data_IF_834394050043
#
_entry.id   IF_834394050043
#
_cell.length_a   1.000
_cell.length_b   1.000
_cell.length_c   1.000
_cell.angle_alpha   90.00
_cell.angle_beta   90.00
_cell.angle_gamma   90.00
#
_symmetry.space_group_name_H-M   'P 1'
#
loop_
_entity.id
_entity.type
_entity.pdbx_description
1 polymer ?
#
# COMPACT_ATOMS: atom_id res chain seq x y z
N UNK A 1 -33.62 -53.88 18.57
CA UNK A 1 -33.64 -52.73 18.64
C UNK A 1 -32.33 -52.05 18.70
N UNK A 2 -32.38 -51.43 17.60
CA UNK A 2 -31.56 -50.29 17.13
C UNK A 2 -29.56 -50.65 17.64
N UNK A 3 -29.26 -50.44 16.44
CA UNK A 3 -28.64 -49.82 15.77
C UNK A 3 -28.15 -48.50 16.68
N UNK A 4 -26.37 -47.96 16.56
CA UNK A 4 -26.18 -46.93 15.76
C UNK A 4 -24.09 -46.84 16.13
N UNK A 5 -23.59 -46.94 14.55
CA UNK A 5 -22.20 -46.73 14.36
C UNK A 5 -22.17 -45.30 14.27
N UNK A 6 -21.55 -44.53 15.57
CA UNK A 6 -21.23 -43.46 15.15
C UNK A 6 -20.09 -42.92 13.90
N UNK A 7 -20.57 -42.55 12.71
CA UNK A 7 -19.65 -42.17 11.98
C UNK A 7 -18.81 -41.05 12.26
N UNK A 8 -17.91 -40.97 12.58
CA UNK A 8 -17.24 -39.50 12.99
C UNK A 8 -16.81 -39.48 11.35
N UNK A 9 -17.55 -38.40 10.75
CA UNK A 9 -17.24 -37.19 9.59
C UNK A 9 -15.92 -36.63 9.88
N UNK A 10 -14.86 -37.37 9.55
CA UNK A 10 -13.62 -36.98 9.81
C UNK A 10 -13.72 -35.38 8.44
N UNK A 11 -14.67 -34.62 9.01
CA UNK A 11 -14.12 -32.71 8.57
C UNK A 11 -12.59 -32.66 7.72
N UNK A 12 -12.81 -33.43 6.33
CA UNK A 12 -11.60 -32.79 5.55
C UNK A 12 -11.47 -31.28 5.42
N UNK A 13 -10.97 -30.69 6.70
CA UNK A 13 -10.20 -29.30 6.35
C UNK A 13 -9.13 -29.39 5.14
N UNK A 14 -9.93 -29.14 3.96
CA UNK A 14 -8.84 -28.72 2.90
C UNK A 14 -8.28 -27.16 3.41
N UNK A 15 -7.07 -27.34 3.79
CA UNK A 15 -6.15 -26.69 4.32
C UNK A 15 -6.22 -25.43 2.64
N UNK A 16 -7.23 -24.51 3.17
CA UNK A 16 -7.06 -23.34 2.18
C UNK A 16 -5.78 -22.58 2.42
N UNK A 17 -4.66 -22.75 1.55
CA UNK A 17 -3.52 -22.40 1.17
C UNK A 17 -4.00 -21.02 1.39
N UNK A 18 -3.10 -20.28 2.39
CA UNK A 18 -3.47 -18.73 2.42
C UNK A 18 -3.12 -17.85 0.73
N UNK A 19 -4.36 -17.32 0.95
CA UNK A 19 -4.42 -16.60 -0.84
C UNK A 19 -3.33 -15.64 -0.47
N UNK A 20 -2.41 -15.89 -2.01
CA UNK A 20 -1.34 -14.68 -1.70
C UNK A 20 -2.45 -13.67 -1.98
N UNK A 21 -2.03 -12.91 -0.81
CA UNK A 21 -2.01 -11.26 -0.84
C UNK A 21 -1.60 -10.61 -1.74
N UNK A 22 -1.97 -9.67 -2.55
CA UNK A 22 -0.86 -8.59 -3.26
C UNK A 22 -0.99 -7.45 -2.69
N UNK A 23 -0.30 -6.73 -3.23
CA UNK A 23 -0.19 -4.98 -2.98
C UNK A 23 -0.57 -4.49 -4.54
N UNK A 24 -0.96 -3.50 -5.14
CA UNK A 24 -1.01 -2.48 -5.70
C UNK A 24 -0.28 -1.25 -5.82
N UNK A 25 1.09 -1.42 -6.31
CA UNK A 25 2.32 -0.45 -6.46
C UNK A 25 2.00 0.27 -7.94
N UNK A 26 1.58 1.84 -7.87
CA UNK A 26 1.51 2.87 -8.51
C UNK A 26 2.62 4.13 -8.45
N UNK A 27 3.11 4.22 -9.87
CA UNK A 27 4.55 5.42 -9.98
C UNK A 27 3.34 6.12 -11.03
N UNK A 28 2.89 7.63 -10.88
CA UNK A 28 2.29 8.00 -12.30
C UNK A 28 1.06 7.13 -12.50
N UNK A 29 1.26 6.66 -13.77
CA UNK A 29 0.37 6.25 -14.62
C UNK A 29 0.27 4.43 -14.71
N UNK A 30 1.91 4.27 -14.48
CA UNK A 30 2.63 2.73 -14.51
C UNK A 30 1.79 1.82 -12.95
N UNK A 31 0.89 0.76 -12.79
CA UNK A 31 0.94 -0.04 -12.24
C UNK A 31 1.41 -1.13 -12.02
N UNK A 32 1.74 -2.09 -10.83
CA UNK A 32 2.26 -3.51 -10.74
C UNK A 32 1.70 -4.25 -9.86
N UNK A 33 1.71 -5.72 -9.69
CA UNK A 33 0.83 -6.36 -8.70
C UNK A 33 2.50 -6.73 -7.83
N UNK A 34 2.72 -6.68 -6.60
CA UNK A 34 3.78 -6.75 -5.40
C UNK A 34 3.36 -8.04 -4.96
N UNK A 35 3.47 -9.38 -4.56
CA UNK A 35 3.22 -10.30 -3.91
C UNK A 35 3.67 -9.81 -2.44
N UNK A 36 2.88 -9.68 -1.02
CA UNK A 36 2.94 -9.57 -0.03
C UNK A 36 4.18 -9.84 0.46
N UNK A 37 4.57 -11.13 0.30
CA UNK A 37 5.43 -12.05 1.22
C UNK A 37 7.14 -11.54 0.65
N UNK A 38 7.06 -10.61 -0.60
CA UNK A 38 7.87 -10.47 -1.38
C UNK A 38 8.84 -9.61 -0.84
N UNK A 39 7.94 -8.29 -0.39
CA UNK A 39 7.67 -7.20 -0.12
C UNK A 39 7.56 -6.94 1.18
N UNK A 40 7.15 -7.70 2.53
CA UNK A 40 7.13 -7.54 3.56
C UNK A 40 8.15 -6.99 4.43
N UNK A 41 9.27 -7.13 4.06
CA UNK A 41 9.94 -6.19 4.59
C UNK A 41 10.46 -5.10 3.45
N UNK A 42 10.54 -3.70 4.34
CA UNK A 42 10.71 -2.67 3.48
C UNK A 42 11.90 -2.37 2.97
N UNK A 43 13.14 -2.79 3.00
CA UNK A 43 14.17 -2.88 2.01
C UNK A 43 13.92 -3.53 0.55
N UNK A 44 13.16 -5.06 0.82
CA UNK A 44 12.65 -5.86 -0.21
C UNK A 44 11.87 -5.39 -1.29
N UNK A 45 10.98 -4.30 -0.37
CA UNK A 45 9.75 -3.75 -1.15
C UNK A 45 10.94 -2.46 -2.01
N UNK A 46 11.57 -2.15 -1.86
CA UNK A 46 12.20 -1.37 -2.94
C UNK A 46 13.24 -2.11 -3.79
N UNK A 47 13.65 -2.79 -3.53
CA UNK A 47 14.36 -3.85 -4.38
C UNK A 47 13.32 -4.51 -5.94
N UNK A 48 12.22 -4.87 -5.24
CA UNK A 48 10.90 -5.04 -6.20
C UNK A 48 10.76 -3.83 -7.02
N UNK A 49 10.63 -3.08 -6.33
CA UNK A 49 10.24 -1.95 -6.75
C UNK A 49 10.99 -1.38 -7.43
N UNK A 50 12.39 -1.14 -7.87
CA UNK A 50 13.23 -0.82 -8.60
C UNK A 50 13.18 -1.59 -10.19
N UNK A 51 13.04 -3.21 -9.77
CA UNK A 51 12.98 -3.96 -10.58
C UNK A 51 11.49 -3.42 -12.10
N UNK A 52 10.86 -2.96 -11.14
CA UNK A 52 9.54 -2.54 -11.94
C UNK A 52 9.36 -1.36 -12.67
N UNK A 53 10.37 -0.49 -11.60
CA UNK A 53 10.38 1.38 -11.83
C UNK A 53 12.08 1.64 -11.80
N UNK A 54 12.53 1.66 -12.63
CA UNK A 54 14.18 1.68 -12.61
C UNK A 54 14.52 2.72 -12.56
N UNK A 55 13.70 4.20 -12.14
CA UNK A 55 13.73 5.11 -11.66
C UNK A 55 13.77 5.26 -9.89
N UNK A 56 13.46 4.30 -9.78
CA UNK A 56 13.03 3.83 -8.06
C UNK A 56 14.35 3.76 -7.60
N UNK A 57 15.53 4.20 -6.71
CA UNK A 57 16.92 3.60 -6.67
C UNK A 57 16.91 3.31 -4.99
N UNK A 58 17.13 1.79 -4.66
CA UNK A 58 17.33 1.55 -3.61
C UNK A 58 18.16 1.99 -2.63
N UNK A 59 19.30 2.94 -3.05
CA UNK A 59 20.29 3.39 -2.36
C UNK A 59 19.61 4.66 -1.84
N UNK A 60 18.39 5.09 -2.50
CA UNK A 60 17.75 7.10 -2.29
C UNK A 60 16.11 6.08 -1.33
N UNK A 61 16.16 5.26 -1.21
CA UNK A 61 14.72 4.63 -0.57
C UNK A 61 13.96 5.65 0.66
N UNK A 62 14.95 6.37 0.95
CA UNK A 62 14.40 7.97 2.26
C UNK A 62 13.98 8.65 0.97
N UNK A 63 14.24 9.16 -0.02
CA UNK A 63 13.95 9.96 -0.77
C UNK A 63 12.48 9.81 -1.67
N UNK A 64 11.99 8.76 -1.49
CA UNK A 64 10.51 8.19 -1.84
C UNK A 64 9.48 8.19 -0.70
N UNK A 65 8.39 8.74 -0.67
CA UNK A 65 7.28 8.86 -0.14
C UNK A 65 6.65 7.07 -0.50
N UNK A 66 5.85 6.30 0.26
CA UNK A 66 5.05 5.41 -0.06
C UNK A 66 3.79 5.82 0.29
N UNK A 67 3.19 6.14 -0.33
CA UNK A 67 1.26 6.44 0.68
C UNK A 67 0.73 5.67 0.12
N UNK A 68 -0.23 5.43 1.38
CA UNK A 68 -1.90 4.71 0.98
C UNK A 68 -2.92 5.66 1.77
N UNK A 69 -3.92 5.12 0.97
CA UNK A 69 -5.43 5.89 1.53
C UNK A 69 -6.15 5.14 1.61
N UNK A 70 -5.87 3.42 2.19
CA UNK A 70 -6.56 2.54 1.86
C UNK A 70 -6.77 2.56 3.87
N UNK A 71 -6.44 2.86 4.06
CA UNK A 71 -6.28 2.91 6.04
C UNK A 71 -7.87 4.16 6.31
N UNK A 72 -8.86 3.76 7.64
CA UNK A 72 -9.60 4.42 7.54
C UNK A 72 -9.18 5.92 8.43
N UNK A 73 -8.43 5.60 8.83
CA UNK A 73 -6.71 6.94 9.52
C UNK A 73 -6.65 8.01 8.18
N UNK A 74 -6.54 7.54 7.03
CA UNK A 74 -6.19 8.49 5.89
C UNK A 74 -7.59 9.28 5.80
N UNK A 75 -8.32 9.12 5.98
CA UNK A 75 -9.79 9.95 5.95
C UNK A 75 -9.66 10.16 4.05
N UNK A 76 -9.31 9.12 3.38
CA UNK A 76 -9.44 9.13 1.83
C UNK A 76 -8.36 10.01 1.16
N UNK A 77 -7.33 10.45 1.80
CA UNK A 77 -6.08 11.39 1.52
C UNK A 77 -4.84 10.16 1.28
N UNK A 78 -4.02 10.27 0.48
CA UNK A 78 -2.50 9.79 0.68
C UNK A 78 -1.73 9.73 1.65
N UNK A 79 -1.47 8.85 2.47
CA UNK A 79 -0.47 9.43 3.61
C UNK A 79 0.37 8.70 3.79
N UNK A 80 1.45 9.15 3.87
CA UNK A 80 2.77 8.41 3.77
C UNK A 80 3.13 7.26 5.31
N UNK A 81 3.63 6.35 4.56
CA UNK A 81 3.85 4.84 5.74
C UNK A 81 5.13 4.86 6.23
N UNK A 82 5.29 5.32 7.06
CA UNK A 82 7.15 5.83 8.01
C UNK A 82 7.63 3.65 7.75
N UNK A 83 8.50 3.51 7.32
CA UNK A 83 9.36 2.09 7.49
C UNK A 83 9.30 1.61 8.41
N UNK A 84 9.19 1.90 9.32
CA UNK A 84 8.86 1.00 10.98
C UNK A 84 7.24 0.88 11.17
N UNK A 85 6.89 0.96 10.50
CA UNK A 85 5.47 0.89 10.25
C UNK A 85 5.17 -0.11 9.20
N UNK A 86 5.58 -0.26 8.01
CA UNK A 86 5.49 -1.08 6.76
C UNK A 86 5.27 -2.96 7.43
N UNK A 87 6.15 -3.26 7.98
CA UNK A 87 6.01 -4.80 8.19
C UNK A 87 4.40 -4.90 9.24
N UNK A 88 3.77 -4.29 9.51
CA UNK A 88 2.53 -4.64 10.91
C UNK A 88 1.33 -3.85 9.87
N UNK A 89 1.55 -2.54 8.96
CA UNK A 89 0.19 -2.01 8.16
C UNK A 89 0.37 -2.62 6.75
N UNK A 90 1.48 -2.98 6.31
CA UNK A 90 1.59 -3.10 4.61
C UNK A 90 0.96 -4.60 5.03
N UNK A 91 0.81 -5.43 5.48
CA UNK A 91 -0.25 -6.54 5.34
C UNK A 91 -1.88 -6.22 5.73
N UNK A 92 -2.19 -4.84 5.97
CA UNK A 92 -3.91 -4.50 5.94
C UNK A 92 -3.79 -3.56 4.26
N UNK A 93 -2.79 -3.56 3.58
CA UNK A 93 -3.23 -2.26 2.92
C UNK A 93 -2.92 -3.22 1.55
N UNK A 94 -3.62 -2.65 0.49
CA UNK A 94 -4.22 -3.16 -0.76
C UNK A 94 -3.59 -2.63 -2.44
N UNK A 95 -3.00 -1.05 -2.04
CA UNK A 95 -2.84 -0.21 -2.76
C UNK A 95 -2.13 0.97 -1.89
N UNK A 96 -0.53 0.91 -2.76
CA UNK A 96 0.26 1.71 -2.90
C UNK A 96 0.28 2.92 -3.88
N UNK A 97 0.55 3.99 -3.28
CA UNK A 97 1.59 5.12 -4.30
C UNK A 97 2.84 5.51 -4.20
N UNK A 98 3.60 5.62 -5.21
CA UNK A 98 5.03 5.98 -5.04
C UNK A 98 5.56 7.15 -5.11
N UNK A 99 5.58 8.47 -4.23
CA UNK A 99 6.57 9.88 -4.78
C UNK A 99 7.52 9.90 -4.45
N UNK A 100 7.88 10.88 -5.09
CA UNK A 100 9.49 11.31 -4.90
C UNK A 100 8.62 12.41 -3.73
N UNK A 101 9.83 12.47 -2.40
CA UNK A 101 9.10 13.08 -1.31
C UNK A 101 9.65 14.84 -1.75
N UNK A 102 10.13 15.60 -3.09
CA UNK A 102 10.18 16.29 -3.33
C UNK A 102 8.63 16.85 -4.06
N UNK A 103 8.59 16.05 -4.75
CA UNK A 103 6.66 16.00 -5.22
C UNK A 103 5.82 16.27 -4.94
N UNK A 104 5.83 15.36 -3.71
CA UNK A 104 4.79 15.42 -2.46
C UNK A 104 4.88 16.42 -1.97
N UNK A 105 5.94 17.44 -1.78
CA UNK A 105 5.83 18.95 -1.12
C UNK A 105 5.38 19.93 -2.17
N UNK A 106 5.85 19.70 -3.30
CA UNK A 106 5.11 20.22 -4.56
C UNK A 106 3.27 20.55 -4.45
N UNK A 107 2.60 18.90 -4.14
CA UNK A 107 1.86 18.63 -4.18
C UNK A 107 0.92 19.51 -3.18
N UNK A 108 1.72 19.40 -2.06
CA UNK A 108 0.76 20.28 -0.39
C UNK A 108 0.62 21.56 -0.90
N UNK A 109 1.76 22.21 -1.13
CA UNK A 109 1.82 23.89 -1.78
C UNK A 109 1.22 24.08 -2.91
N UNK A 110 1.14 22.94 -3.68
CA UNK A 110 0.27 23.67 -4.78
C UNK A 110 -0.88 23.62 -4.71
N UNK A 111 -1.50 22.73 -3.90
CA UNK A 111 -3.08 22.42 -3.56
C UNK A 111 -3.42 23.66 -1.79
N UNK A 112 -2.17 23.98 -1.41
CA UNK A 112 -2.56 25.30 -0.27
C UNK A 112 -2.78 26.58 -1.05
N UNK A 113 -1.75 26.48 -2.11
CA UNK A 113 -2.05 27.82 -3.03
C UNK A 113 -3.32 27.63 -3.88
N UNK A 114 -3.33 26.86 -4.43
CA UNK A 114 -4.85 26.29 -5.21
C UNK A 114 -6.10 27.13 -4.13
N UNK A 115 -6.47 26.46 -3.23
CA UNK A 115 -7.24 26.98 -1.99
C UNK A 115 -7.25 28.42 -1.66
N UNK A 116 -6.11 28.95 -1.53
CA UNK A 116 -5.52 30.33 -1.36
C UNK A 116 -5.92 31.37 -2.48
N UNK A 117 -6.06 30.72 -3.77
CA UNK A 117 -6.84 31.64 -4.92
C UNK A 117 -7.92 31.17 -4.83
N UNK A 118 -8.56 30.60 -4.56
CA UNK A 118 -9.81 29.81 -4.35
C UNK A 118 -10.73 31.21 -3.45
N UNK A 119 -9.96 30.82 -1.78
CA UNK A 119 -10.41 31.89 -1.39
C UNK A 119 -10.76 33.29 -1.56
N UNK A 120 -9.28 33.76 -2.07
CA UNK A 120 -8.95 35.21 -2.60
C UNK A 120 -9.74 35.60 -3.69
N UNK A 121 -10.93 34.75 -4.78
CA UNK A 121 -11.10 34.62 -5.70
C UNK A 121 -12.52 34.57 -5.15
N UNK A 122 -13.47 34.48 -4.01
CA UNK A 122 -14.50 34.57 -3.48
C UNK A 122 -15.11 36.04 -3.21
N UNK A 123 -13.56 36.88 -2.45
CA UNK A 123 -14.15 38.53 -2.12
C UNK A 123 -14.54 39.05 -3.57
N UNK A 124 -15.50 38.92 -4.07
CA UNK A 124 -16.70 40.24 -4.78
C UNK A 124 -17.97 40.38 -4.93
#
# INVERSE_FOLDING_TARGET
MSTDTDTTATSTSTTDAPKPKYIIAFKGVKRVFLQWPDVADYDALFITLNQHFPEIKPEYKDSYAIQTNDLDICGGIYVDIPRELWGNMGAQISRIRIMDKRESFFVVVLLGLKFYQILMNIEY
#
